data_IF_125440428607
#
_entry.id   IF_125440428607
#
_cell.length_a   1.000
_cell.length_b   1.000
_cell.length_c   1.000
_cell.angle_alpha   90.00
_cell.angle_beta   90.00
_cell.angle_gamma   90.00
#
_symmetry.space_group_name_H-M   'P 1'
#
loop_
_entity.id
_entity.type
_entity.pdbx_description
1 polymer ?
#
# COMPACT_ATOMS: atom_id res chain seq x y z
N UNK A 1 26.26 41.60 0.02
CA UNK A 1 27.13 40.52 0.39
C UNK A 1 26.04 39.15 0.79
N UNK A 2 26.34 38.43 0.21
CA UNK A 2 25.89 36.38 0.05
C UNK A 2 26.69 36.53 1.64
N UNK A 3 25.35 35.38 2.28
CA UNK A 3 25.48 35.07 3.35
C UNK A 3 26.72 33.51 2.86
N UNK A 4 27.91 33.96 3.47
CA UNK A 4 28.28 32.52 3.74
C UNK A 4 27.77 31.49 4.17
N UNK A 5 27.82 30.34 3.20
CA UNK A 5 26.62 29.16 4.04
C UNK A 5 27.97 28.23 4.37
N UNK A 6 27.83 28.34 5.94
CA UNK A 6 29.10 27.67 6.63
C UNK A 6 28.26 26.36 6.60
N UNK A 7 29.38 25.66 5.86
CA UNK A 7 29.66 24.44 5.88
C UNK A 7 29.22 23.80 6.62
N UNK A 8 28.16 22.72 7.73
CA UNK A 8 28.40 21.84 8.75
C UNK A 8 28.89 20.95 8.30
N UNK A 9 29.92 20.06 8.71
CA UNK A 9 30.95 18.98 8.82
C UNK A 9 30.29 17.46 9.55
N UNK A 10 30.33 16.91 9.56
CA UNK A 10 30.53 16.10 10.62
C UNK A 10 31.63 15.87 11.63
N UNK A 11 32.72 16.31 11.14
CA UNK A 11 34.03 16.56 12.47
C UNK A 11 33.08 17.90 13.51
N UNK A 12 32.12 19.37 12.83
CA UNK A 12 31.84 19.87 13.72
C UNK A 12 30.83 19.47 14.83
N UNK A 13 30.30 17.80 14.48
CA UNK A 13 29.52 17.93 15.43
C UNK A 13 29.66 16.84 16.29
N UNK A 14 30.59 15.95 15.92
CA UNK A 14 31.09 14.77 16.46
C UNK A 14 31.16 15.04 18.19
N UNK A 15 31.59 15.99 18.58
CA UNK A 15 30.97 15.89 20.23
C UNK A 15 30.30 15.91 20.87
N UNK A 16 28.77 15.51 19.93
CA UNK A 16 27.40 15.64 20.25
C UNK A 16 27.18 14.43 19.62
N UNK A 17 27.57 13.38 19.27
CA UNK A 17 27.23 11.74 18.61
C UNK A 17 27.47 10.65 19.59
N UNK A 18 26.38 9.92 19.66
CA UNK A 18 26.54 8.84 20.17
C UNK A 18 27.78 7.94 20.02
N UNK A 19 28.32 6.75 20.73
CA UNK A 19 29.45 5.98 20.75
C UNK A 19 29.74 5.32 19.45
N UNK A 20 31.09 5.10 18.88
CA UNK A 20 31.94 4.53 18.01
C UNK A 20 30.92 3.68 16.68
N UNK A 21 30.27 3.21 17.13
CA UNK A 21 29.59 1.99 16.98
C UNK A 21 27.96 2.29 16.35
N UNK A 22 27.61 3.17 17.35
CA UNK A 22 26.27 3.95 16.82
C UNK A 22 26.06 5.29 16.85
N UNK A 23 26.36 5.63 16.03
CA UNK A 23 26.17 7.27 14.93
C UNK A 23 25.32 7.75 14.49
N UNK A 24 24.82 8.73 15.48
CA UNK A 24 23.53 9.37 15.40
C UNK A 24 24.05 10.62 14.98
N UNK A 25 24.09 11.53 14.19
CA UNK A 25 24.39 12.27 13.47
C UNK A 25 23.10 13.51 12.58
N UNK A 26 21.60 12.75 13.21
CA UNK A 26 20.45 13.08 12.51
C UNK A 26 20.00 14.72 12.90
N UNK A 27 19.56 15.59 11.91
CA UNK A 27 19.18 17.03 12.27
C UNK A 27 20.03 17.84 12.68
N UNK A 28 21.00 17.87 11.97
CA UNK A 28 22.56 18.58 12.78
C UNK A 28 22.81 19.85 11.52
N UNK A 29 22.02 19.85 10.81
CA UNK A 29 22.36 20.61 9.47
C UNK A 29 23.41 20.36 8.68
N UNK A 30 24.02 19.03 8.65
CA UNK A 30 24.62 18.65 7.87
C UNK A 30 25.39 19.03 6.47
N UNK A 31 26.41 19.31 6.06
CA UNK A 31 26.34 19.54 4.44
C UNK A 31 27.24 18.66 4.19
N UNK A 32 27.45 17.37 4.92
CA UNK A 32 29.13 17.06 4.53
C UNK A 32 29.56 15.70 5.81
N UNK A 33 29.57 14.79 5.10
CA UNK A 33 29.88 13.23 5.78
C UNK A 33 31.09 13.26 6.26
N UNK A 34 32.37 14.16 5.54
CA UNK A 34 33.53 13.61 5.66
C UNK A 34 33.95 13.69 7.65
N UNK A 35 34.76 13.32 7.17
CA UNK A 35 35.76 12.87 8.58
C UNK A 35 34.97 11.82 8.91
N UNK A 36 33.98 10.87 8.60
CA UNK A 36 32.86 9.89 9.60
C UNK A 36 34.01 8.69 9.40
N UNK A 37 34.07 7.93 10.31
CA UNK A 37 34.48 6.42 10.65
C UNK A 37 33.96 5.41 9.48
N UNK A 38 35.11 4.66 9.33
CA UNK A 38 34.87 4.06 7.43
C UNK A 38 33.97 2.48 8.32
N UNK A 39 33.45 2.37 9.03
CA UNK A 39 32.54 1.40 9.57
C UNK A 39 32.15 1.81 10.89
N UNK A 40 30.20 1.45 10.80
CA UNK A 40 29.46 1.94 11.79
C UNK A 40 28.62 0.27 12.13
N UNK A 41 27.99 0.24 13.49
CA UNK A 41 26.60 -0.82 13.59
C UNK A 41 25.86 0.04 13.03
N UNK A 42 25.22 0.92 13.13
CA UNK A 42 24.32 1.68 13.29
C UNK A 42 24.56 3.14 12.75
N UNK A 43 24.19 3.60 11.65
CA UNK A 43 24.92 5.24 11.34
C UNK A 43 23.10 5.95 10.68
N UNK A 44 22.82 7.27 11.76
CA UNK A 44 21.79 8.06 11.01
C UNK A 44 22.18 8.92 10.57
N UNK A 45 22.24 9.29 9.55
CA UNK A 45 22.50 11.01 8.82
C UNK A 45 21.02 11.81 8.49
N UNK A 46 19.89 11.47 8.63
CA UNK A 46 18.85 12.07 8.12
C UNK A 46 18.01 13.46 8.78
N UNK A 47 17.66 13.93 8.12
CA UNK A 47 16.82 15.31 8.00
C UNK A 47 18.45 16.79 8.37
N UNK A 48 19.11 16.50 7.32
CA UNK A 48 20.09 17.32 7.01
C UNK A 48 20.34 17.78 5.80
N UNK A 49 21.35 18.36 5.09
CA UNK A 49 21.66 18.71 3.83
C UNK A 49 22.55 18.26 2.93
N UNK A 50 22.83 17.29 3.11
CA UNK A 50 23.65 16.43 2.42
C UNK A 50 22.99 16.27 0.97
N UNK A 51 24.45 16.34 -0.06
CA UNK A 51 23.74 16.18 -1.35
C UNK A 51 24.37 15.16 -1.75
N UNK A 52 25.34 14.50 -1.23
CA UNK A 52 26.17 13.21 -1.73
C UNK A 52 26.01 12.72 -0.27
N UNK A 53 26.48 10.97 -0.50
CA UNK A 53 26.65 10.18 0.74
C UNK A 53 28.60 10.34 1.17
N UNK A 54 29.09 10.56 -0.24
CA UNK A 54 30.82 10.76 0.30
C UNK A 54 31.03 11.03 1.87
N UNK A 55 31.94 10.03 2.11
CA UNK A 55 32.37 10.15 3.63
C UNK A 55 31.99 9.46 4.64
N UNK A 56 30.53 9.12 3.83
CA UNK A 56 29.49 7.96 5.17
C UNK A 56 30.69 6.35 5.30
N UNK A 57 30.45 5.75 6.72
CA UNK A 57 30.67 4.39 6.26
C UNK A 57 30.34 3.90 5.50
N UNK A 58 31.85 2.74 4.95
CA UNK A 58 32.09 2.07 3.59
C UNK A 58 31.12 0.36 4.30
N UNK A 59 31.23 0.15 5.31
CA UNK A 59 30.33 -1.27 6.22
C UNK A 59 29.62 -1.02 7.04
N UNK A 60 28.23 -1.07 7.32
CA UNK A 60 27.26 -0.68 8.33
C UNK A 60 26.74 -2.32 8.59
N UNK A 61 26.72 -2.65 9.79
CA UNK A 61 26.33 -4.11 10.35
C UNK A 61 25.20 -4.07 10.34
N UNK A 62 24.19 -3.09 11.15
CA UNK A 62 23.04 -2.78 11.00
C UNK A 62 22.44 -1.59 10.23
N UNK A 63 21.51 -0.43 10.75
CA UNK A 63 21.14 0.33 9.85
C UNK A 63 21.77 1.63 9.46
N UNK A 64 21.11 2.10 8.10
CA UNK A 64 21.83 2.88 7.69
C UNK A 64 20.58 4.16 7.63
N UNK A 65 20.64 5.15 7.85
CA UNK A 65 19.18 5.80 7.58
C UNK A 65 19.95 7.27 6.79
N UNK A 66 19.71 8.07 6.21
CA UNK A 66 20.00 8.99 4.98
C UNK A 66 18.88 9.75 5.13
N UNK A 67 17.58 9.50 5.03
CA UNK A 67 16.43 10.22 4.65
C UNK A 67 16.50 11.55 4.72
N UNK A 68 15.32 12.15 4.42
CA UNK A 68 15.02 13.43 4.41
C UNK A 68 16.72 14.84 4.36
N UNK A 69 16.61 14.43 3.05
CA UNK A 69 18.51 15.09 2.78
C UNK A 69 18.20 15.39 1.52
N UNK A 70 19.20 15.84 0.39
CA UNK A 70 18.73 16.78 -0.68
C UNK A 70 19.58 15.73 -2.19
N UNK A 71 19.94 14.38 -1.42
CA UNK A 71 20.67 13.78 -2.51
C UNK A 71 20.12 13.28 -3.60
N UNK A 72 20.87 13.51 -5.13
CA UNK A 72 20.38 13.19 -6.29
C UNK A 72 20.33 11.24 -6.47
N UNK A 73 21.71 11.46 -5.98
CA UNK A 73 21.96 10.01 -6.04
C UNK A 73 22.03 9.17 -4.81
N UNK A 74 22.48 8.08 -5.30
CA UNK A 74 23.29 7.27 -3.63
C UNK A 74 24.91 7.27 -3.67
N UNK A 75 25.72 7.46 -4.27
CA UNK A 75 26.38 8.16 -5.02
C UNK A 75 27.45 7.95 -3.19
N UNK A 76 28.43 7.14 -2.82
CA UNK A 76 29.33 7.24 -1.50
C UNK A 76 28.36 6.57 -0.42
N UNK A 77 27.07 6.09 -0.62
CA UNK A 77 26.58 4.88 0.40
C UNK A 77 26.96 3.38 0.41
N UNK A 78 27.03 3.07 2.27
CA UNK A 78 27.99 1.83 2.23
C UNK A 78 28.06 0.72 1.14
N UNK A 79 28.65 -0.07 0.88
CA UNK A 79 28.01 -1.00 0.04
C UNK A 79 27.84 -2.65 0.19
N UNK A 80 27.62 -2.84 1.65
CA UNK A 80 27.42 -3.64 2.82
C UNK A 80 26.50 -3.21 3.73
N UNK A 81 24.65 -3.29 3.89
CA UNK A 81 24.01 -3.02 5.12
C UNK A 81 23.23 -4.26 5.51
N UNK A 82 23.28 -4.72 6.20
CA UNK A 82 22.77 -5.80 7.29
C UNK A 82 21.57 -5.96 8.09
N UNK A 83 21.31 -4.47 8.04
CA UNK A 83 19.88 -4.13 8.42
C UNK A 83 19.05 -3.29 7.45
N UNK A 84 18.54 -2.40 7.87
CA UNK A 84 17.73 -1.57 6.96
C UNK A 84 18.50 -0.36 6.12
N UNK A 85 18.05 -0.23 4.94
CA UNK A 85 18.46 1.08 4.06
C UNK A 85 17.59 2.12 4.11
N UNK A 86 17.83 2.89 4.53
CA UNK A 86 16.11 4.02 4.66
C UNK A 86 16.86 5.77 3.62
N UNK A 87 16.56 5.47 2.02
CA UNK A 87 16.81 6.74 1.90
C UNK A 87 15.88 7.73 1.49
N UNK A 88 14.27 7.69 2.14
CA UNK A 88 13.47 8.37 1.43
C UNK A 88 13.57 9.61 1.95
N UNK A 89 12.79 10.73 1.19
CA UNK A 89 12.40 11.86 1.36
C UNK A 89 13.77 12.52 1.10
N UNK A 90 13.87 12.56 -0.32
CA UNK A 90 15.37 12.98 -1.12
C UNK A 90 14.80 13.48 -2.37
N UNK A 91 15.80 13.86 -3.22
CA UNK A 91 15.42 14.32 -4.84
C UNK A 91 16.06 13.44 -5.35
N UNK A 92 16.20 12.09 -5.45
CA UNK A 92 16.61 10.95 -5.69
C UNK A 92 16.14 10.75 -7.40
N UNK A 93 16.48 10.99 -8.39
CA UNK A 93 16.10 10.34 -9.60
C UNK A 93 16.61 9.01 -10.46
N UNK A 94 17.81 8.44 -9.67
CA UNK A 94 18.23 7.40 -9.71
C UNK A 94 19.09 6.51 -8.89
N UNK A 95 18.21 4.95 -8.21
CA UNK A 95 18.75 4.54 -7.28
C UNK A 95 20.70 4.01 -7.65
N UNK A 96 21.60 4.84 -8.42
CA UNK A 96 22.70 4.55 -8.59
C UNK A 96 23.60 4.84 -7.50
N UNK A 97 24.44 4.00 -7.26
CA UNK A 97 25.36 3.81 -5.84
C UNK A 97 24.32 3.34 -4.60
N UNK A 98 23.19 2.40 -4.77
CA UNK A 98 22.99 1.86 -3.45
C UNK A 98 23.84 0.57 -2.99
N UNK A 99 23.13 0.18 -2.21
CA UNK A 99 23.90 -1.21 -1.26
C UNK A 99 23.77 -1.99 -2.37
N UNK A 100 24.62 -3.05 -2.16
CA UNK A 100 24.56 -4.29 -3.83
C UNK A 100 23.54 -5.48 -1.91
N UNK A 101 24.04 -5.27 -1.54
CA UNK A 101 23.73 -6.42 -0.24
C UNK A 101 23.02 -5.62 0.74
N UNK A 102 21.47 -6.29 1.06
CA UNK A 102 20.51 -5.05 2.41
C UNK A 102 20.31 -6.38 2.74
N UNK A 103 19.97 -7.17 3.81
CA UNK A 103 19.14 -7.92 4.65
C UNK A 103 18.21 -7.59 5.20
N UNK A 104 17.74 -6.03 5.75
CA UNK A 104 16.49 -5.76 6.16
C UNK A 104 15.83 -5.12 5.35
N UNK A 105 14.80 -4.03 5.43
CA UNK A 105 14.10 -3.47 4.41
C UNK A 105 15.04 -2.31 3.87
N UNK A 106 14.31 -2.24 2.80
CA UNK A 106 14.82 -0.99 1.22
C UNK A 106 13.67 0.47 1.31
N UNK A 107 14.01 1.49 1.68
CA UNK A 107 12.79 2.53 1.66
C UNK A 107 13.39 3.36 0.55
N UNK A 108 13.25 3.99 -0.50
CA UNK A 108 13.37 4.78 -1.61
C UNK A 108 12.20 5.89 -1.86
N UNK A 109 11.21 5.42 -0.46
CA UNK A 109 9.81 6.61 -0.96
C UNK A 109 10.32 8.00 -1.24
N UNK A 110 8.99 8.71 -1.62
CA UNK A 110 8.90 10.26 -1.40
C UNK A 110 10.84 10.79 -2.09
N UNK A 111 10.73 10.33 -3.40
CA UNK A 111 11.71 10.34 -4.40
C UNK A 111 11.44 11.45 -5.74
N UNK A 112 11.78 11.39 -6.92
CA UNK A 112 11.52 11.77 -7.96
C UNK A 112 12.36 10.85 -8.92
N UNK A 113 12.31 9.25 -8.83
CA UNK A 113 13.15 8.02 -9.52
C UNK A 113 11.70 8.05 -10.69
N UNK A 114 11.79 7.93 -12.08
CA UNK A 114 11.09 7.22 -12.67
C UNK A 114 11.41 5.62 -13.42
N UNK A 115 12.43 4.96 -12.95
CA UNK A 115 12.70 3.66 -12.89
C UNK A 115 13.64 2.98 -11.33
N UNK A 116 13.07 2.01 -11.25
CA UNK A 116 14.20 0.83 -10.44
C UNK A 116 15.38 1.03 -10.65
N UNK A 117 15.20 0.91 -12.29
CA UNK A 117 16.78 0.40 -13.17
C UNK A 117 17.47 1.31 -13.29
N UNK A 118 18.92 1.11 -12.83
CA UNK A 118 20.05 1.96 -12.27
C UNK A 118 20.29 2.70 -13.90
N UNK A 119 20.71 3.72 -13.80
CA UNK A 119 21.25 4.32 -15.51
C UNK A 119 22.58 4.17 -15.94
N UNK A 120 23.45 3.61 -14.85
CA UNK A 120 25.09 3.61 -14.83
C UNK A 120 25.49 1.99 -15.68
N UNK A 121 26.38 2.07 -16.70
CA UNK A 121 27.01 0.87 -17.01
C UNK A 121 27.84 0.37 -16.28
N UNK A 122 28.05 0.50 -15.12
CA UNK A 122 28.48 -0.86 -13.91
C UNK A 122 27.45 -1.26 -13.37
N UNK A 123 27.35 -2.41 -13.59
CA UNK A 123 26.36 -3.53 -13.40
C UNK A 123 26.30 -3.87 -11.98
N UNK A 124 27.26 -3.77 -11.28
CA UNK A 124 27.19 -3.74 -10.03
C UNK A 124 26.79 -2.98 -8.98
N UNK A 125 26.57 -1.92 -9.38
CA UNK A 125 26.02 -0.67 -8.32
C UNK A 125 24.95 0.15 -9.04
N UNK A 126 24.14 -0.59 -10.30
CA UNK A 126 23.02 0.01 -11.34
C UNK A 126 21.52 0.11 -10.63
N UNK A 127 21.27 0.67 -9.74
CA UNK A 127 19.20 0.63 -9.77
C UNK A 127 19.12 -0.20 -8.27
N UNK A 128 17.96 -1.00 -8.02
CA UNK A 128 17.53 -1.30 -6.80
C UNK A 128 18.33 -2.86 -6.54
N UNK A 129 18.09 -3.14 -5.44
CA UNK A 129 18.40 -4.52 -4.66
C UNK A 129 18.07 -5.34 -5.66
N UNK A 130 18.46 -6.52 -5.91
CA UNK A 130 17.94 -7.54 -6.67
C UNK A 130 16.82 -8.62 -5.79
N UNK A 131 17.43 -8.77 -4.39
CA UNK A 131 16.69 -9.35 -3.56
C UNK A 131 16.49 -8.14 -2.34
N UNK A 132 15.62 -8.17 -1.84
CA UNK A 132 15.49 -8.10 -0.34
C UNK A 132 14.83 -9.12 1.14
N UNK A 133 15.19 -9.23 1.21
CA UNK A 133 15.03 -9.97 2.84
C UNK A 133 13.51 -9.55 3.66
N UNK A 134 13.95 -7.87 3.73
CA UNK A 134 12.48 -7.08 4.24
C UNK A 134 11.44 -6.77 3.59
N UNK A 135 10.93 -5.58 3.78
CA UNK A 135 10.31 -4.67 3.25
C UNK A 135 10.76 -4.12 1.75
N UNK A 136 10.35 -3.65 1.05
CA UNK A 136 10.74 -2.96 -0.36
C UNK A 136 10.08 -1.69 -0.53
N UNK A 137 10.56 -0.47 -0.53
CA UNK A 137 8.93 0.58 -0.04
C UNK A 137 9.84 2.06 -1.41
N UNK A 138 8.88 1.61 -1.87
CA UNK A 138 9.14 3.25 -3.24
C UNK A 138 8.51 3.66 -3.13
N UNK A 139 7.50 3.77 -3.08
CA UNK A 139 6.12 4.88 -3.14
C UNK A 139 6.48 6.46 -3.03
N UNK A 140 5.20 6.60 -3.72
CA UNK A 140 5.87 8.42 -3.57
C UNK A 140 6.72 8.67 -4.20
N UNK A 141 6.43 8.21 -5.42
CA UNK A 141 7.85 8.51 -6.74
C UNK A 141 7.21 8.91 -7.88
N UNK A 142 8.07 8.83 -9.11
CA UNK A 142 7.24 9.12 -10.71
C UNK A 142 8.05 7.80 -11.46
N UNK A 143 7.85 6.80 -10.51
CA UNK A 143 7.82 5.18 -11.56
C UNK A 143 6.53 5.48 -12.11
N UNK A 144 6.57 5.13 -13.50
CA UNK A 144 6.17 4.50 -14.76
C UNK A 144 5.88 3.02 -14.98
N UNK A 145 7.02 1.78 -14.53
CA UNK A 145 7.31 0.59 -14.88
C UNK A 145 7.66 -0.01 -13.33
N UNK A 146 7.84 -1.22 -13.27
CA UNK A 146 8.59 -1.66 -11.88
C UNK A 146 9.63 -2.45 -12.68
N UNK A 147 9.86 -2.40 -13.86
CA UNK A 147 11.17 -2.29 -14.37
C UNK A 147 12.96 -2.51 -13.54
N UNK A 148 13.31 -3.36 -12.96
CA UNK A 148 14.51 -2.88 -12.44
C UNK A 148 13.83 -2.97 -10.68
N UNK A 149 12.60 -3.25 -10.28
CA UNK A 149 12.47 -4.11 -9.13
C UNK A 149 13.22 -5.36 -8.95
N UNK A 150 13.25 -5.58 -6.94
CA UNK A 150 13.56 -6.98 -6.69
C UNK A 150 12.36 -7.85 -7.52
N UNK A 151 13.75 -9.02 -7.82
CA UNK A 151 12.77 -10.25 -8.03
C UNK A 151 12.47 -11.24 -6.89
N UNK A 152 12.95 -10.85 -5.77
CA UNK A 152 12.26 -11.63 -4.36
C UNK A 152 12.28 -10.00 -3.56
N UNK A 153 11.11 -10.23 -2.69
CA UNK A 153 11.13 -9.63 -1.60
C UNK A 153 10.47 -10.28 -0.38
N UNK A 154 10.69 -10.33 0.49
CA UNK A 154 10.91 -11.15 1.95
C UNK A 154 9.81 -10.41 2.87
N UNK A 155 9.10 -9.27 2.87
CA UNK A 155 7.77 -8.71 3.37
C UNK A 155 7.10 -8.26 2.83
N UNK A 156 6.83 -6.52 2.95
CA UNK A 156 5.95 -5.82 1.87
C UNK A 156 6.67 -5.56 0.72
N UNK A 157 5.84 -5.25 -0.37
CA UNK A 157 6.63 -4.47 -1.71
C UNK A 157 5.33 -3.37 -2.03
N UNK A 158 5.85 -2.06 -1.10
CA UNK A 158 4.73 -1.13 -1.43
C UNK A 158 5.62 -0.31 -2.80
N UNK A 159 4.55 0.14 -3.87
CA UNK A 159 4.56 0.72 -4.77
C UNK A 159 3.71 1.97 -5.23
N UNK A 160 2.74 2.10 -3.93
CA UNK A 160 1.59 3.07 -3.79
C UNK A 160 2.12 4.90 -4.61
N UNK A 161 1.62 5.29 -4.62
CA UNK A 161 1.70 7.40 -4.93
C UNK A 161 2.51 6.86 -6.22
N UNK A 162 2.48 6.49 -7.30
CA UNK A 162 3.27 6.45 -8.62
C UNK A 162 2.58 7.12 -9.85
N UNK A 163 2.67 6.39 -11.14
CA UNK A 163 2.81 6.69 -11.97
C UNK A 163 2.70 5.63 -13.12
N UNK A 164 2.32 4.45 -12.03
CA UNK A 164 2.75 2.98 -12.98
C UNK A 164 1.56 2.68 -13.59
N UNK A 165 1.63 2.11 -15.01
CA UNK A 165 0.83 1.68 -15.81
C UNK A 165 0.64 0.40 -16.22
N UNK A 166 1.27 -0.23 -15.89
CA UNK A 166 1.98 -1.63 -16.15
C UNK A 166 2.37 -2.47 -14.62
N UNK A 167 2.03 -3.63 -14.13
CA UNK A 167 2.36 -4.61 -13.13
C UNK A 167 3.88 -5.36 -13.88
N UNK A 168 4.22 -5.18 -15.04
CA UNK A 168 4.90 -5.78 -15.33
C UNK A 168 6.52 -5.43 -14.94
N UNK A 169 7.28 -6.50 -14.41
CA UNK A 169 8.52 -5.99 -13.75
C UNK A 169 8.30 -6.39 -12.12
N UNK A 170 7.03 -6.21 -11.86
CA UNK A 170 6.85 -6.77 -10.11
C UNK A 170 7.75 -7.80 -9.71
N UNK A 171 7.94 -8.03 -8.43
CA UNK A 171 8.67 -9.09 -7.51
C UNK A 171 7.92 -10.31 -8.24
N UNK A 172 8.36 -11.52 -8.40
CA UNK A 172 7.90 -12.48 -8.95
C UNK A 172 7.47 -13.59 -7.49
N UNK A 173 7.86 -13.24 -6.11
CA UNK A 173 7.11 -13.50 -4.61
C UNK A 173 6.98 -12.61 -4.02
N UNK A 174 6.29 -12.19 -3.33
CA UNK A 174 5.99 -11.14 -1.97
C UNK A 174 5.47 -11.99 -1.14
N UNK A 175 5.81 -11.99 0.00
CA UNK A 175 5.43 -12.76 1.50
C UNK A 175 5.01 -11.87 2.39
N UNK A 176 4.97 -10.51 2.09
CA UNK A 176 3.57 -9.79 3.37
C UNK A 176 2.41 -9.30 1.76
N UNK A 177 2.14 -7.52 2.62
CA UNK A 177 1.42 -7.01 1.56
C UNK A 177 1.97 -6.45 0.21
N UNK A 178 0.93 -6.27 -1.15
CA UNK A 178 1.21 -5.87 -2.07
C UNK A 178 0.48 -4.95 -2.30
N UNK A 179 0.66 -3.44 -1.77
CA UNK A 179 0.65 -2.56 -2.16
C UNK A 179 0.68 -1.50 -3.54
N UNK A 180 -0.04 -1.27 -4.35
CA UNK A 180 0.03 -0.77 -5.84
C UNK A 180 -1.12 0.38 -6.15
N UNK A 181 -2.09 0.77 -4.96
CA UNK A 181 -2.62 1.86 -4.64
C UNK A 181 -2.41 3.65 -5.16
N UNK A 182 -2.87 4.01 -5.62
CA UNK A 182 -3.19 5.48 -6.31
C UNK A 182 -2.01 5.79 -7.43
N UNK A 183 -2.10 4.64 -8.82
CA UNK A 183 -1.47 4.70 -9.97
C UNK A 183 -2.58 5.22 -10.81
N UNK A 184 -1.80 4.07 -12.48
CA UNK A 184 -2.51 4.80 -13.81
C UNK A 184 -2.86 2.92 -14.32
N UNK A 185 -2.96 2.37 -13.23
CA UNK A 185 -2.92 0.85 -13.75
C UNK A 185 -4.44 0.87 -14.48
N UNK A 186 -4.46 0.52 -15.45
CA UNK A 186 -5.90 -0.39 -16.31
C UNK A 186 -6.11 -1.70 -16.33
N UNK A 187 -5.27 -2.38 -16.00
CA UNK A 187 -5.12 -3.78 -16.17
C UNK A 187 -3.95 -4.33 -14.92
N UNK A 188 -4.63 -5.74 -14.31
CA UNK A 188 -3.81 -6.36 -13.59
C UNK A 188 -2.37 -7.31 -14.11
N UNK A 189 -2.34 -7.09 -15.31
CA UNK A 189 -1.16 -8.36 -15.75
C UNK A 189 -0.04 -7.89 -15.24
N UNK A 190 0.47 -8.54 -14.86
CA UNK A 190 2.14 -9.04 -14.30
C UNK A 190 2.01 -8.79 -13.08
N UNK A 191 1.17 -9.04 -12.33
CA UNK A 191 0.61 -9.00 -10.89
C UNK A 191 0.82 -10.70 -9.97
N UNK A 192 1.84 -10.03 -8.96
CA UNK A 192 2.54 -11.79 -8.53
C UNK A 192 0.87 -12.70 -8.34
N UNK A 193 1.11 -14.03 -8.72
CA UNK A 193 -0.05 -14.99 -8.38
C UNK A 193 -0.16 -15.40 -7.03
N UNK A 194 0.43 -15.20 -6.00
CA UNK A 194 0.17 -15.17 -4.88
C UNK A 194 0.74 -14.34 -3.68
N UNK A 195 -0.52 -13.88 -3.21
CA UNK A 195 0.24 -12.75 -2.09
C UNK A 195 0.11 -13.15 -0.92
N UNK A 196 1.13 -13.19 0.49
CA UNK A 196 0.01 -13.63 1.44
C UNK A 196 -0.02 -12.83 2.46
N UNK A 197 0.03 -11.66 2.53
CA UNK A 197 -0.17 -10.40 2.86
C UNK A 197 -1.57 -10.08 2.78
N UNK A 198 -2.43 -8.64 2.43
CA UNK A 198 -2.84 -7.87 1.80
C UNK A 198 -2.37 -7.57 0.05
N UNK A 199 -3.85 -7.28 -0.63
CA UNK A 199 -3.74 -6.81 -1.90
C UNK A 199 -4.75 -5.41 -2.04
N UNK A 200 -3.55 -4.45 -1.80
CA UNK A 200 -4.45 -3.06 -2.45
C UNK A 200 -3.98 -2.78 -3.66
N UNK A 201 -5.05 -2.69 -4.78
CA UNK A 201 -5.04 -1.96 -6.03
C UNK A 201 -6.48 -1.01 -6.24
N UNK A 202 -6.40 0.03 -4.96
CA UNK A 202 -7.52 0.93 -4.59
C UNK A 202 -6.73 2.54 -5.76
N UNK A 203 -7.73 3.22 -6.04
CA UNK A 203 -7.09 4.72 -6.45
C UNK A 203 -6.60 4.44 -7.86
N UNK A 204 -7.15 3.40 -8.56
CA UNK A 204 -6.50 3.41 -10.12
C UNK A 204 -7.61 3.14 -11.24
N UNK A 205 -7.16 3.27 -12.95
CA UNK A 205 -8.15 3.12 -13.67
C UNK A 205 -8.69 1.54 -14.04
N UNK A 206 -8.68 0.65 -13.45
CA UNK A 206 -9.13 -0.70 -13.51
C UNK A 206 -10.83 -0.75 -13.92
N UNK A 207 -10.45 -1.24 -14.89
CA UNK A 207 -12.23 -2.07 -15.90
C UNK A 207 -12.42 -2.52 -15.20
N UNK A 208 -11.47 -3.45 -15.09
CA UNK A 208 -11.84 -5.38 -14.91
C UNK A 208 -10.37 -5.61 -13.87
N UNK A 209 -10.56 -6.77 -12.60
CA UNK A 209 -9.83 -7.39 -12.14
C UNK A 209 -9.35 -8.50 -12.33
N UNK A 210 -9.46 -8.36 -13.97
CA UNK A 210 -8.55 -9.97 -14.92
C UNK A 210 -7.16 -9.30 -14.66
N UNK A 211 -6.16 -10.46 -14.94
CA UNK A 211 -4.97 -10.52 -14.59
C UNK A 211 -4.31 -10.57 -12.96
N UNK A 212 -5.23 -10.34 -12.01
CA UNK A 212 -5.33 -9.83 -10.46
C UNK A 212 -4.29 -11.47 -9.82
N UNK A 213 -4.29 -11.27 -8.69
CA UNK A 213 -3.56 -12.61 -8.12
C UNK A 213 -4.46 -13.55 -8.13
N UNK A 214 -4.49 -15.16 -8.08
CA UNK A 214 -4.84 -16.01 -7.77
C UNK A 214 -5.31 -16.57 -6.44
N UNK A 215 -4.36 -15.62 -5.60
CA UNK A 215 -4.74 -16.13 -4.15
C UNK A 215 -3.38 -14.88 -3.26
N UNK A 216 -4.66 -14.45 -2.41
CA UNK A 216 -4.95 -12.85 -1.15
C UNK A 216 -4.92 -13.92 -0.11
N UNK A 217 -4.14 -14.18 1.03
CA UNK A 217 -4.72 -14.76 1.93
C UNK A 217 -4.86 -13.66 2.98
N UNK A 218 -4.33 -12.20 2.81
CA UNK A 218 -5.16 -11.19 3.54
C UNK A 218 -6.40 -10.24 3.09
N UNK A 219 -6.31 -9.07 3.26
CA UNK A 219 -7.54 -8.19 2.57
C UNK A 219 -6.98 -8.12 1.26
N UNK A 220 -8.34 -7.79 0.19
CA UNK A 220 -8.06 -7.39 -0.94
C UNK A 220 -9.33 -5.97 -1.05
N UNK A 221 -8.38 -4.74 -1.40
CA UNK A 221 -8.83 -3.62 -2.01
C UNK A 221 -8.30 -3.36 -3.28
N UNK A 222 -10.05 -3.08 -4.04
CA UNK A 222 -10.21 -2.79 -5.54
C UNK A 222 -10.73 -1.31 -5.49
N UNK A 223 -11.25 -0.76 -3.97
CA UNK A 223 -11.73 0.78 -3.92
C UNK A 223 -11.47 1.12 -4.99
N UNK A 224 -12.24 2.57 -5.58
CA UNK A 224 -11.99 3.82 -6.13
C UNK A 224 -11.20 3.34 -7.49
N UNK A 225 -11.98 2.75 -8.61
CA UNK A 225 -11.57 2.67 -9.81
C UNK A 225 -12.85 2.60 -10.72
N UNK A 226 -12.88 1.89 -11.94
CA UNK A 226 -14.01 1.92 -12.88
C UNK A 226 -14.19 0.93 -12.87
N UNK A 227 -14.26 -0.26 -12.25
CA UNK A 227 -14.99 -1.60 -12.42
C UNK A 227 -16.55 -1.92 -12.58
N UNK A 228 -17.08 -2.30 -13.63
CA UNK A 228 -18.49 -2.51 -13.91
C UNK A 228 -18.42 -3.80 -13.59
N UNK A 229 -17.54 -4.64 -13.40
CA UNK A 229 -17.89 -6.07 -12.97
C UNK A 229 -17.09 -6.63 -11.99
N UNK A 230 -16.83 -7.95 -10.86
CA UNK A 230 -16.59 -7.92 -9.88
C UNK A 230 -15.62 -9.22 -10.22
N UNK A 231 -15.28 -9.62 -11.74
CA UNK A 231 -15.18 -11.07 -12.25
C UNK A 231 -13.68 -11.47 -11.67
N UNK A 232 -13.44 -11.49 -10.58
CA UNK A 232 -12.40 -12.16 -9.57
C UNK A 232 -12.06 -13.39 -9.51
N UNK A 233 -10.30 -13.67 -9.31
CA UNK A 233 -10.50 -15.32 -9.54
C UNK A 233 -10.57 -15.72 -8.53
N UNK A 234 -10.58 -15.21 -7.05
CA UNK A 234 -10.61 -15.76 -5.78
C UNK A 234 -12.12 -15.81 -5.41
N UNK A 235 -12.20 -17.52 -5.07
CA UNK A 235 -13.73 -17.47 -4.66
C UNK A 235 -13.78 -17.47 -3.13
N UNK A 236 -12.86 -17.41 -2.46
CA UNK A 236 -12.55 -17.16 -0.72
C UNK A 236 -11.74 -15.79 -0.75
N UNK A 237 -12.13 -14.88 0.29
CA UNK A 237 -10.97 -13.99 0.64
C UNK A 237 -11.07 -14.33 2.18
N UNK A 238 -9.85 -14.11 2.74
CA UNK A 238 -10.22 -14.72 4.25
C UNK A 238 -10.15 -13.09 5.27
N UNK A 239 -10.00 -11.84 4.19
CA UNK A 239 -9.74 -11.06 5.16
C UNK A 239 -11.32 -9.78 4.71
N UNK A 240 -10.88 -8.54 4.51
CA UNK A 240 -12.33 -7.89 4.14
C UNK A 240 -12.16 -7.82 2.19
N UNK A 241 -13.26 -7.66 1.73
CA UNK A 241 -13.35 -7.22 0.12
C UNK A 241 -13.45 -5.72 -0.01
N UNK A 242 -13.04 -4.80 -0.60
CA UNK A 242 -13.48 -3.94 -0.46
C UNK A 242 -13.21 -3.15 -1.77
N UNK A 243 -14.38 -3.23 -2.52
CA UNK A 243 -14.95 -2.37 -3.75
C UNK A 243 -15.71 -1.98 -4.36
N UNK A 244 -15.54 -0.94 -3.00
CA UNK A 244 -16.77 0.71 -2.93
C UNK A 244 -16.19 1.45 -4.06
N UNK A 245 -16.89 3.00 -3.88
CA UNK A 245 -15.68 3.66 -5.05
C UNK A 245 -16.05 2.95 -6.67
N UNK A 246 -16.89 2.36 -6.94
CA UNK A 246 -16.94 1.92 -8.26
C UNK A 246 -18.10 2.37 -9.68
N UNK A 247 -17.97 1.24 -10.39
CA UNK A 247 -19.17 1.42 -11.24
C UNK A 247 -19.93 -0.14 -11.51
N UNK A 248 -19.98 -1.01 -10.67
CA UNK A 248 -20.61 -2.24 -10.02
C UNK A 248 -22.49 -1.61 -10.49
N UNK A 249 -23.03 -2.48 -11.54
CA UNK A 249 -24.26 -2.71 -11.67
C UNK A 249 -25.01 -3.96 -10.95
N UNK A 250 -23.98 -5.27 -10.39
CA UNK A 250 -24.03 -6.37 -10.07
C UNK A 250 -22.61 -6.52 -9.72
N UNK A 251 -23.13 -7.93 -8.79
CA UNK A 251 -22.08 -8.75 -7.84
C UNK A 251 -21.72 -9.70 -8.44
N UNK A 252 -21.83 -9.80 -9.55
CA UNK A 252 -21.03 -11.06 -10.04
C UNK A 252 -19.81 -10.78 -10.48
N UNK A 253 -19.42 -12.16 -9.83
CA UNK A 253 -17.53 -12.29 -9.57
C UNK A 253 -17.38 -11.89 -8.12
N UNK A 254 -18.03 -11.51 -7.35
CA UNK A 254 -17.48 -11.44 -5.82
C UNK A 254 -17.22 -12.65 -5.51
N UNK A 255 -16.54 -13.15 -4.47
CA UNK A 255 -16.39 -13.95 -3.55
C UNK A 255 -16.87 -14.59 -2.85
N UNK A 256 -17.28 -15.97 -2.97
CA UNK A 256 -18.35 -16.82 -1.90
C UNK A 256 -18.54 -16.44 -0.56
N UNK A 257 -16.87 -16.56 -0.03
CA UNK A 257 -16.92 -16.14 1.49
C UNK A 257 -15.57 -15.03 1.65
N UNK A 258 -16.06 -14.68 2.39
CA UNK A 258 -15.42 -12.92 3.38
C UNK A 258 -15.42 -12.67 4.61
N UNK A 259 -14.47 -11.98 5.16
CA UNK A 259 -15.27 -11.63 6.51
C UNK A 259 -15.60 -10.63 6.16
N UNK A 260 -15.43 -9.40 5.93
CA UNK A 260 -16.26 -8.18 5.54
C UNK A 260 -16.02 -7.62 4.07
N UNK A 261 -17.42 -7.38 3.67
CA UNK A 261 -17.59 -6.62 2.23
C UNK A 261 -18.41 -5.66 1.73
N UNK A 262 -17.94 -4.74 1.47
CA UNK A 262 -17.58 -3.28 1.47
C UNK A 262 -17.90 -3.07 -0.13
N UNK A 263 -19.47 -2.51 -0.35
CA UNK A 263 -19.57 -2.29 -1.81
C UNK A 263 -20.52 -1.29 -2.24
N UNK A 264 -20.22 -0.12 -1.09
CA UNK A 264 -20.79 0.82 -1.15
C UNK A 264 -20.55 2.03 -1.95
N UNK A 265 -21.14 2.99 -2.09
CA UNK A 265 -20.76 3.93 -3.51
C UNK A 265 -20.84 3.38 -4.92
N UNK A 266 -21.84 2.53 -5.65
CA UNK A 266 -22.11 1.75 -6.67
C UNK A 266 -23.11 2.55 -7.06
N UNK A 267 -23.43 1.60 -8.16
CA UNK A 267 -24.25 1.68 -9.37
C UNK A 267 -25.49 0.34 -9.24
N UNK A 268 -25.47 -0.27 -7.80
CA UNK A 268 -26.34 -1.77 -7.86
C UNK A 268 -27.36 -1.23 -7.57
N UNK A 269 -28.22 -2.37 -8.67
CA UNK A 269 -29.41 -2.12 -8.09
C UNK A 269 -30.51 -3.51 -7.45
N UNK A 270 -29.50 -4.34 -7.41
CA UNK A 270 -29.81 -5.82 -6.66
C UNK A 270 -28.73 -6.45 -5.89
N UNK A 271 -28.65 -7.57 -4.58
CA UNK A 271 -27.68 -8.09 -3.81
C UNK A 271 -27.23 -9.01 -4.77
N UNK A 272 -27.59 -9.22 -5.81
CA UNK A 272 -27.61 -10.77 -6.77
C UNK A 272 -26.16 -11.29 -6.46
N UNK A 273 -25.86 -12.06 -6.20
CA UNK A 273 -24.56 -12.61 -6.17
C UNK A 273 -23.31 -12.08 -5.04
N UNK A 274 -24.29 -11.48 -3.96
CA UNK A 274 -23.26 -10.96 -3.08
C UNK A 274 -23.09 -12.30 -2.71
N UNK A 275 -21.76 -12.37 -1.56
CA UNK A 275 -21.20 -13.32 -1.06
C UNK A 275 -22.12 -14.07 0.03
N UNK A 276 -21.97 -15.50 0.11
CA UNK A 276 -23.29 -15.97 0.54
C UNK A 276 -22.68 -16.02 2.74
N UNK A 277 -21.69 -16.11 2.59
CA UNK A 277 -20.92 -16.01 3.72
C UNK A 277 -19.98 -14.61 4.21
N UNK A 278 -21.18 -13.74 4.83
CA UNK A 278 -20.15 -12.70 5.66
C UNK A 278 -19.94 -12.45 6.85
N UNK A 279 -18.82 -12.66 7.28
CA UNK A 279 -18.46 -13.30 8.61
C UNK A 279 -18.42 -11.97 9.86
N UNK A 280 -18.35 -10.60 9.14
CA UNK A 280 -17.85 -9.42 9.83
C UNK A 280 -19.00 -8.39 9.03
N UNK A 281 -18.37 -7.66 8.71
CA UNK A 281 -19.58 -6.28 8.31
C UNK A 281 -19.76 -6.63 6.58
N UNK A 282 -21.17 -5.83 6.23
CA UNK A 282 -21.96 -6.11 5.15
C UNK A 282 -21.91 -4.64 4.99
N UNK A 283 -21.34 -3.98 3.67
CA UNK A 283 -21.87 -2.15 3.46
C UNK A 283 -22.12 -2.13 2.00
N UNK A 284 -23.02 -1.81 1.86
CA UNK A 284 -24.31 -1.62 0.91
C UNK A 284 -24.59 -0.73 0.08
N UNK A 285 -24.44 0.83 1.24
CA UNK A 285 -24.72 1.78 0.97
C UNK A 285 -24.33 2.48 -0.07
N UNK A 286 -24.95 3.87 -0.31
CA UNK A 286 -24.57 4.55 -1.41
C UNK A 286 -24.77 4.23 -2.85
N UNK A 287 -26.23 3.11 -2.81
CA UNK A 287 -25.99 2.39 -4.00
C UNK A 287 -27.91 2.83 -4.90
N UNK A 288 -27.97 2.17 -5.31
CA UNK A 288 -29.60 2.23 -6.06
C UNK A 288 -30.57 0.96 -5.96
N UNK A 289 -30.52 0.82 -4.64
CA UNK A 289 -30.91 -0.93 -3.94
C UNK A 289 -32.74 -0.21 -3.89
N UNK A 290 -33.52 -0.92 -4.42
CA UNK A 290 -34.78 -0.82 -4.22
C UNK A 290 -35.37 -1.90 -3.15
N UNK A 291 -34.76 -2.63 -3.08
CA UNK A 291 -34.98 -4.18 -2.34
C UNK A 291 -33.68 -4.62 -1.76
N UNK A 292 -33.76 -5.30 -0.94
CA UNK A 292 -32.51 -6.43 -0.25
C UNK A 292 -32.52 -7.64 -0.50
N UNK A 293 -33.33 -7.89 -1.99
CA UNK A 293 -32.94 -9.17 -2.39
C UNK A 293 -32.02 -9.54 -3.05
N UNK A 294 -31.09 -10.46 -2.85
CA UNK A 294 -29.68 -11.50 -2.71
C UNK A 294 -28.94 -10.98 -1.77
N UNK A 295 -29.36 -10.17 -0.63
CA UNK A 295 -28.51 -10.11 0.22
C UNK A 295 -27.80 -11.38 1.14
N UNK A 296 -27.08 -11.25 1.61
CA UNK A 296 -26.74 -12.37 2.58
C UNK A 296 -27.15 -12.59 3.98
N UNK A 297 -28.00 -13.89 4.08
CA UNK A 297 -29.29 -14.54 4.96
C UNK A 297 -28.58 -13.66 6.66
N UNK A 298 -27.10 -14.38 6.73
CA UNK A 298 -26.92 -13.82 8.37
C UNK A 298 -25.42 -12.84 8.20
N UNK A 299 -25.50 -11.87 9.16
CA UNK A 299 -24.03 -10.95 8.73
C UNK A 299 -23.61 -11.24 10.20
N UNK A 300 -23.03 -11.49 10.88
CA UNK A 300 -22.30 -10.84 11.99
C UNK A 300 -21.95 -10.21 12.60
N UNK A 301 -21.30 -8.67 11.41
CA UNK A 301 -21.08 -7.52 12.44
C UNK A 301 -22.36 -6.72 11.56
N UNK A 302 -21.68 -5.37 11.51
CA UNK A 302 -22.74 -4.22 10.91
C UNK A 302 -23.46 -4.57 9.52
N UNK A 303 -24.65 -4.33 9.15
CA UNK A 303 -25.46 -4.10 8.25
C UNK A 303 -25.40 -3.18 7.27
N UNK A 304 -24.87 -2.17 6.51
CA UNK A 304 -25.67 -1.03 6.49
C UNK A 304 -26.35 -0.85 4.99
N UNK A 305 -26.97 -0.24 4.73
CA UNK A 305 -28.04 -0.12 3.34
C UNK A 305 -28.21 0.80 3.25
N UNK A 306 -27.94 1.94 3.97
CA UNK A 306 -28.32 3.50 3.39
C UNK A 306 -27.92 4.10 2.57
N UNK A 307 -28.51 4.78 1.75
CA UNK A 307 -28.56 6.04 0.73
C UNK A 307 -28.74 4.98 -0.45
N UNK A 308 -29.29 4.82 -0.27
CA UNK A 308 -30.33 3.55 -1.39
C UNK A 308 -31.98 4.15 -1.98
N UNK A 309 -32.55 3.41 -2.30
CA UNK A 309 -34.21 3.83 -2.82
C UNK A 309 -35.10 2.69 -2.32
N UNK A 310 -34.69 2.26 -0.72
CA UNK A 310 -35.30 1.15 -0.14
C UNK A 310 -37.18 1.80 -0.01
N UNK A 311 -38.21 1.18 -0.06
CA UNK A 311 -39.59 1.68 0.38
C UNK A 311 -40.11 0.37 1.19
N UNK A 312 -39.29 -0.62 1.52
CA UNK A 312 -39.67 -1.63 2.39
C UNK A 312 -38.12 -2.43 2.54
N UNK A 313 -38.23 -3.39 3.51
CA UNK A 313 -37.25 -4.31 4.11
C UNK A 313 -37.27 -5.75 3.28
N UNK A 314 -38.03 -5.88 2.36
CA UNK A 314 -37.77 -6.74 1.50
C UNK A 314 -36.51 -7.32 1.33
N UNK A 315 -36.38 -8.57 1.24
CA UNK A 315 -35.32 -9.47 1.13
C UNK A 315 -34.22 -10.29 1.46
N UNK A 316 -33.67 -11.30 1.88
CA UNK A 316 -32.93 -12.22 1.67
C UNK A 316 -32.30 -12.22 3.11
N UNK A 317 -31.74 -11.48 3.61
CA UNK A 317 -31.50 -11.13 5.20
C UNK A 317 -32.48 -11.51 6.11
N UNK A 318 -31.81 -12.24 7.14
CA UNK A 318 -32.54 -12.41 8.15
C UNK A 318 -31.95 -12.95 9.58
N UNK A 319 -30.73 -12.16 9.83
CA UNK A 319 -30.08 -11.94 11.19
C UNK A 319 -28.87 -10.97 10.83
N UNK A 320 -28.72 -9.78 11.50
CA UNK A 320 -27.52 -9.09 11.97
C UNK A 320 -26.92 -9.12 13.09
N UNK A 321 -25.60 -9.20 13.24
CA UNK A 321 -24.71 -9.73 14.91
C UNK A 321 -24.90 -8.39 15.18
N UNK A 322 -24.26 -7.15 14.77
CA UNK A 322 -24.02 -6.29 15.10
C UNK A 322 -24.87 -5.07 14.39
N UNK A 323 -24.61 -4.00 14.48
CA UNK A 323 -26.04 -2.79 13.89
C UNK A 323 -26.34 -2.75 12.64
N UNK A 324 -28.05 -2.48 12.01
CA UNK A 324 -28.95 -2.35 11.26
C UNK A 324 -28.60 -0.74 10.73
N UNK A 325 -27.95 -0.27 9.23
CA UNK A 325 -27.83 0.85 9.40
C UNK A 325 -28.45 1.06 8.25
N UNK A 326 -29.67 2.18 8.27
CA UNK A 326 -30.88 2.14 7.21
C UNK A 326 -30.97 3.76 6.62
N UNK A 327 -30.24 4.79 7.12
CA UNK A 327 -30.51 5.97 6.72
C UNK A 327 -30.22 6.33 5.51
N UNK A 328 -31.35 7.30 5.27
CA UNK A 328 -31.06 7.89 3.52
C UNK A 328 -31.66 7.02 2.38
N UNK A 329 -33.05 6.46 2.86
CA UNK A 329 -33.37 5.12 2.06
C UNK A 329 -34.52 6.25 1.41
N UNK A 330 -35.70 5.71 0.18
CA UNK A 330 -36.56 6.15 -0.11
C UNK A 330 -38.02 6.55 1.05
N UNK A 331 -38.03 5.93 2.17
CA UNK A 331 -38.20 6.11 3.01
C UNK A 331 -37.24 6.11 4.64
N UNK A 332 -37.80 6.51 5.46
CA UNK A 332 -37.03 6.27 7.09
C UNK A 332 -37.46 5.07 7.36
N UNK A 333 -37.05 4.18 8.11
CA UNK A 333 -36.93 2.83 8.93
C UNK A 333 -37.14 2.88 10.63
N UNK A 334 -38.18 3.10 11.33
CA UNK A 334 -37.92 2.88 12.92
C UNK A 334 -37.64 1.47 13.16
N UNK A 335 -36.97 1.47 14.49
CA UNK A 335 -36.63 0.30 15.03
C UNK A 335 -37.46 -1.11 15.09
N UNK A 336 -38.65 -0.54 14.74
CA UNK A 336 -39.67 -1.65 15.13
C UNK A 336 -39.61 -2.24 13.74
N UNK A 337 -39.77 -1.52 12.82
CA UNK A 337 -39.86 -1.69 11.64
C UNK A 337 -38.65 -3.04 10.50
N UNK A 338 -37.89 -2.21 11.56
CA UNK A 338 -36.45 -2.70 11.29
C UNK A 338 -35.95 -4.43 11.88
N UNK A 339 -36.92 -4.14 13.45
CA UNK A 339 -37.08 -5.75 14.14
C UNK A 339 -38.19 -6.41 13.57
N UNK A 340 -39.03 -5.86 12.86
CA UNK A 340 -40.00 -6.60 12.57
C UNK A 340 -39.77 -7.26 11.20
N UNK A 341 -38.48 -6.99 10.64
CA UNK A 341 -38.21 -7.68 9.13
C UNK A 341 -36.97 -8.55 9.68
N UNK A 342 -36.34 -7.97 10.75
CA UNK A 342 -34.60 -9.17 10.76
C UNK A 342 -34.32 -9.28 12.45
N UNK A 343 -34.49 -10.07 12.84
CA UNK A 343 -33.21 -10.46 13.93
C UNK A 343 -31.89 -9.63 14.15
N UNK A 344 -32.15 -8.44 14.73
CA UNK A 344 -31.13 -7.06 14.46
C UNK A 344 -30.42 -7.39 16.31
N UNK A 345 -29.33 -7.48 16.29
CA UNK A 345 -28.35 -7.34 18.07
C UNK A 345 -28.30 -6.31 18.15
N UNK A 346 -28.09 -5.62 17.38
CA UNK A 346 -27.44 -4.18 17.90
C UNK A 346 -28.67 -2.72 17.47
N UNK A 347 -27.78 -1.73 17.30
CA UNK A 347 -28.30 -0.43 17.35
C UNK A 347 -29.49 -1.23 15.87
N UNK A 348 -30.70 0.07 15.99
CA UNK A 348 -31.18 0.22 14.51
C UNK A 348 -30.97 1.51 14.12
N UNK A 349 -30.07 2.05 12.85
CA UNK A 349 -29.84 3.54 12.86
C UNK A 349 -30.91 4.00 11.57
N UNK A 350 -31.39 4.96 11.75
CA UNK A 350 -31.72 5.63 10.44
C UNK A 350 -31.54 7.24 9.93
#
# INVERSE_FOLDING_TARGET
>A
MGKKIVQVTFADVMGSCDAKDHIDCSNKGLTSLSGCPEKARDFNCSGNQLTTLEGAPKKVKGNFNCSGNLLQTLNGAPEEVHGDFDCSDNRLTTLDGSPVFIMGDFSCSGNQLTSLKGESSDSELSGAPDVVEGDFICSRNKLTTLDGAPHIVGGNFDCSDNQIDTLKGAPKKIHGDFDCSNNQLTALDGTPCCITGDFDCSENQLESLKGGPREVSGNVDCSDNQLSSLLCSQKKVHGFFDCSGNRLTSLKGAPEEVNAFLCYDNQLTSLKCAPEKVKGHFDCSANKLISLEGAPKKVKGNFNCSGNQLSALDGTLKKVGGDFISGKNGQPFDDAQVRAAYNVKGNCIS
#
